data_IF_434291439513
#
_entry.id   IF_434291439513
#
_cell.length_a   1.000
_cell.length_b   1.000
_cell.length_c   1.000
_cell.angle_alpha   90.00
_cell.angle_beta   90.00
_cell.angle_gamma   90.00
#
_symmetry.space_group_name_H-M   'P 1'
#
loop_
_entity.id
_entity.type
_entity.pdbx_description
1 polymer ?
#
# COMPACT_ATOMS: atom_id res chain seq x y z
N UNK A 1 12.55 -73.88 -34.89
CA UNK A 1 12.33 -73.15 -33.74
C UNK A 1 12.59 -71.62 -33.77
N UNK A 2 11.30 -70.55 -33.73
CA UNK A 2 11.65 -69.51 -34.07
C UNK A 2 11.70 -68.33 -32.70
N UNK A 3 12.39 -67.99 -32.95
CA UNK A 3 12.68 -66.24 -31.64
C UNK A 3 12.01 -65.62 -32.15
N UNK A 4 10.62 -65.01 -31.47
CA UNK A 4 10.11 -63.39 -31.82
C UNK A 4 9.24 -62.94 -30.87
N UNK A 5 10.50 -63.65 -29.80
CA UNK A 5 9.45 -62.64 -27.76
C UNK A 5 10.44 -61.17 -27.79
N UNK A 6 11.15 -61.06 -28.47
CA UNK A 6 11.95 -59.96 -27.71
C UNK A 6 11.94 -58.23 -27.67
N UNK A 7 10.63 -57.83 -28.76
CA UNK A 7 11.12 -56.77 -29.00
C UNK A 7 9.88 -56.09 -28.81
N UNK A 8 9.13 -56.39 -28.25
CA UNK A 8 7.66 -55.90 -27.39
C UNK A 8 7.68 -55.83 -26.51
N UNK A 9 8.39 -56.27 -25.53
CA UNK A 9 8.62 -55.69 -23.76
C UNK A 9 9.48 -54.43 -23.75
N UNK A 10 10.29 -53.91 -24.32
CA UNK A 10 10.69 -53.15 -24.66
C UNK A 10 10.56 -51.83 -24.63
N UNK A 11 9.44 -51.96 -25.99
CA UNK A 11 9.28 -50.40 -26.03
C UNK A 11 7.88 -49.92 -25.27
N UNK A 12 7.00 -51.32 -24.76
CA UNK A 12 6.29 -51.11 -23.31
C UNK A 12 6.62 -50.26 -22.30
N UNK A 13 7.84 -50.55 -21.78
CA UNK A 13 8.58 -49.92 -21.03
C UNK A 13 9.06 -48.70 -21.11
N UNK A 14 9.72 -48.15 -22.34
CA UNK A 14 10.26 -46.68 -22.62
C UNK A 14 8.92 -46.22 -22.25
N UNK A 15 8.01 -46.51 -22.72
CA UNK A 15 6.63 -45.72 -23.00
C UNK A 15 6.06 -45.01 -21.55
N UNK A 16 5.90 -45.97 -20.72
CA UNK A 16 5.84 -45.99 -19.16
C UNK A 16 6.00 -45.13 -18.47
N UNK A 17 7.78 -45.00 -18.69
CA UNK A 17 8.55 -44.31 -18.17
C UNK A 17 8.92 -42.73 -19.24
N UNK A 18 8.53 -42.50 -20.06
CA UNK A 18 7.90 -40.84 -20.47
C UNK A 18 7.04 -40.65 -20.02
N UNK A 19 6.48 -41.30 -19.85
CA UNK A 19 4.51 -40.45 -19.20
C UNK A 19 4.90 -40.52 -17.35
N UNK A 20 5.90 -41.24 -17.00
CA UNK A 20 6.39 -40.62 -15.83
C UNK A 20 7.28 -39.59 -15.51
N UNK A 21 7.98 -39.55 -16.21
CA UNK A 21 8.71 -38.43 -16.61
C UNK A 21 8.05 -36.78 -16.90
N UNK A 22 6.94 -37.07 -17.82
CA UNK A 22 5.92 -35.79 -17.90
C UNK A 22 5.72 -35.38 -16.85
N UNK A 23 4.78 -36.43 -16.39
CA UNK A 23 3.92 -36.10 -15.40
C UNK A 23 4.58 -35.65 -13.94
N UNK A 24 6.14 -35.74 -13.66
CA UNK A 24 6.77 -35.59 -12.49
C UNK A 24 7.05 -33.85 -12.71
N UNK A 25 7.25 -33.57 -14.09
CA UNK A 25 7.46 -32.39 -14.84
C UNK A 25 6.27 -31.51 -14.55
N UNK A 26 5.11 -31.69 -15.11
CA UNK A 26 3.70 -31.27 -14.46
C UNK A 26 3.82 -30.90 -12.90
N UNK A 27 3.69 -31.94 -12.69
CA UNK A 27 3.41 -31.96 -11.21
C UNK A 27 4.51 -30.94 -10.19
N UNK A 28 5.71 -30.91 -10.52
CA UNK A 28 6.49 -30.17 -9.86
C UNK A 28 5.94 -28.53 -10.93
N UNK A 29 5.56 -27.75 -11.63
CA UNK A 29 4.58 -26.74 -12.24
C UNK A 29 3.84 -26.47 -11.54
N UNK A 30 2.79 -27.82 -11.59
CA UNK A 30 1.62 -27.02 -10.84
C UNK A 30 1.82 -26.92 -9.12
N UNK A 31 2.52 -27.43 -8.85
CA UNK A 31 3.44 -26.95 -7.32
C UNK A 31 3.49 -25.49 -7.48
N UNK A 32 4.37 -25.35 -7.71
CA UNK A 32 5.01 -24.07 -8.18
C UNK A 32 4.00 -22.91 -8.57
N UNK A 33 2.32 -22.99 -8.77
CA UNK A 33 1.77 -22.32 -9.35
C UNK A 33 0.96 -22.08 -8.44
N UNK A 34 0.68 -22.97 -7.21
CA UNK A 34 -0.31 -23.06 -5.70
C UNK A 34 1.06 -22.20 -4.63
N UNK A 35 1.88 -22.12 -5.22
CA UNK A 35 2.52 -21.03 -3.64
C UNK A 35 2.01 -19.44 -3.09
N UNK A 36 2.30 -19.28 -2.06
CA UNK A 36 1.58 -18.15 -1.96
C UNK A 36 2.70 -17.38 -1.89
N UNK A 37 2.27 -16.18 -2.17
CA UNK A 37 2.41 -14.44 -3.01
C UNK A 37 3.69 -14.12 -2.84
N UNK A 38 4.71 -14.41 -1.33
CA UNK A 38 5.81 -14.54 -1.03
C UNK A 38 6.88 -14.82 -1.36
N UNK A 39 6.57 -16.41 -1.50
CA UNK A 39 7.71 -17.22 -1.83
C UNK A 39 7.98 -17.60 -3.11
N UNK A 40 9.56 -16.16 -3.82
CA UNK A 40 10.19 -16.78 -5.09
C UNK A 40 10.73 -17.88 -5.30
N UNK A 41 10.07 -18.99 -6.44
CA UNK A 41 10.76 -19.86 -7.19
C UNK A 41 11.82 -19.71 -7.53
N UNK A 42 11.75 -18.33 -8.38
CA UNK A 42 12.72 -18.05 -9.59
C UNK A 42 14.54 -18.72 -9.09
N UNK A 43 15.02 -19.20 -7.99
CA UNK A 43 16.16 -19.65 -8.23
C UNK A 43 16.45 -21.11 -8.81
N UNK A 44 14.90 -21.26 -8.18
CA UNK A 44 14.46 -23.33 -8.40
C UNK A 44 14.33 -23.17 -10.11
N UNK A 45 13.45 -22.56 -10.60
CA UNK A 45 13.20 -22.45 -12.20
C UNK A 45 14.60 -22.19 -12.86
N UNK A 46 15.32 -21.50 -12.29
CA UNK A 46 16.61 -20.58 -13.48
C UNK A 46 17.68 -22.59 -12.97
N UNK A 47 17.83 -23.16 -11.92
CA UNK A 47 18.10 -24.73 -11.61
C UNK A 47 17.74 -25.78 -12.74
N UNK A 48 16.07 -25.99 -12.72
CA UNK A 48 15.29 -26.90 -13.05
C UNK A 48 15.24 -26.68 -14.87
N UNK A 49 15.12 -25.55 -15.23
CA UNK A 49 15.11 -25.16 -16.76
C UNK A 49 16.82 -26.01 -17.48
N UNK A 50 17.78 -25.72 -17.26
CA UNK A 50 18.65 -26.63 -17.83
C UNK A 50 18.44 -28.06 -17.32
N UNK A 51 18.30 -28.43 -16.54
CA UNK A 51 17.96 -30.12 -16.21
C UNK A 51 17.26 -30.80 -16.80
N UNK A 52 16.00 -30.09 -17.18
CA UNK A 52 14.97 -30.24 -17.83
C UNK A 52 15.46 -30.59 -19.30
N UNK A 53 16.18 -29.60 -20.11
CA UNK A 53 16.65 -29.62 -20.84
C UNK A 53 17.44 -30.45 -21.54
N UNK A 54 18.75 -30.91 -20.44
CA UNK A 54 19.19 -32.08 -20.86
C UNK A 54 18.57 -33.25 -20.58
N UNK A 55 17.24 -33.43 -20.22
CA UNK A 55 16.58 -34.50 -19.71
C UNK A 55 15.86 -34.71 -20.73
N UNK A 56 15.29 -33.57 -21.34
CA UNK A 56 14.73 -33.68 -23.07
C UNK A 56 15.87 -34.11 -24.24
N UNK A 57 16.98 -33.48 -24.12
CA UNK A 57 18.30 -33.90 -25.00
C UNK A 57 18.21 -35.30 -25.21
N UNK A 58 18.30 -35.72 -23.32
CA UNK A 58 18.79 -37.24 -23.93
C UNK A 58 17.51 -38.34 -23.99
N UNK A 59 16.09 -37.99 -23.89
CA UNK A 59 15.35 -38.60 -24.04
C UNK A 59 15.16 -38.35 -25.55
N UNK A 60 15.10 -37.02 -26.14
CA UNK A 60 15.30 -37.54 -28.10
C UNK A 60 16.25 -38.09 -28.34
N UNK A 61 17.13 -38.61 -27.61
CA UNK A 61 18.37 -39.71 -28.32
C UNK A 61 19.37 -39.16 -29.40
N UNK A 62 19.49 -37.95 -29.18
CA UNK A 62 20.38 -36.51 -29.74
C UNK A 62 22.00 -37.17 -29.35
N UNK A 63 22.12 -38.03 -29.64
CA UNK A 63 23.79 -38.57 -29.04
C UNK A 63 23.82 -40.01 -30.07
N UNK A 64 24.15 -39.13 -31.56
CA UNK A 64 24.26 -40.02 -32.50
C UNK A 64 23.37 -40.50 -33.30
N UNK A 65 23.47 -40.80 -34.68
CA UNK A 65 22.43 -41.16 -35.60
C UNK A 65 21.80 -40.97 -35.99
N UNK A 66 21.58 -39.95 -37.23
CA UNK A 66 21.36 -39.51 -38.80
C UNK A 66 19.36 -40.28 -39.18
N UNK A 67 18.71 -40.65 -38.29
CA UNK A 67 17.68 -41.39 -38.54
C UNK A 67 16.07 -40.75 -38.04
N UNK A 68 16.54 -39.35 -38.10
CA UNK A 68 15.33 -38.18 -37.01
C UNK A 68 14.97 -37.30 -38.37
N UNK A 69 15.27 -37.46 -39.28
CA UNK A 69 14.90 -36.67 -40.21
C UNK A 69 13.06 -36.10 -40.82
N UNK A 70 12.48 -37.08 -40.80
CA UNK A 70 11.49 -37.18 -41.55
C UNK A 70 10.17 -36.76 -40.49
N UNK A 71 10.01 -35.72 -38.86
CA UNK A 71 9.61 -36.00 -38.67
C UNK A 71 9.67 -34.37 -37.74
N UNK A 72 9.75 -33.35 -38.73
CA UNK A 72 10.68 -32.00 -37.97
C UNK A 72 9.25 -30.99 -37.63
N UNK A 73 7.92 -31.49 -37.82
CA UNK A 73 6.79 -30.97 -36.87
C UNK A 73 7.04 -31.12 -35.22
N UNK A 74 7.40 -32.18 -34.98
CA UNK A 74 6.83 -32.66 -33.68
C UNK A 74 8.00 -31.85 -32.40
N UNK A 75 9.24 -31.55 -33.44
CA UNK A 75 10.45 -31.04 -32.79
C UNK A 75 10.05 -29.89 -32.87
N UNK A 76 9.80 -28.93 -33.73
CA UNK A 76 9.63 -27.84 -33.52
C UNK A 76 8.20 -27.38 -32.93
N UNK A 77 7.27 -28.46 -33.18
CA UNK A 77 6.06 -27.99 -31.56
C UNK A 77 6.78 -28.27 -29.80
N UNK A 78 7.67 -29.09 -30.15
CA UNK A 78 8.10 -28.95 -28.58
C UNK A 78 8.96 -27.81 -28.28
N UNK A 79 9.95 -27.56 -29.35
CA UNK A 79 11.02 -25.92 -29.23
C UNK A 79 9.90 -25.23 -28.75
N UNK A 80 8.80 -25.31 -29.36
CA UNK A 80 8.34 -23.72 -29.43
C UNK A 80 7.26 -23.88 -28.25
N UNK A 81 6.98 -24.68 -28.10
CA UNK A 81 6.25 -25.10 -26.27
C UNK A 81 7.33 -25.00 -24.92
N UNK A 82 8.42 -25.14 -25.30
CA UNK A 82 9.47 -24.95 -24.40
C UNK A 82 9.94 -23.37 -24.06
N UNK A 83 10.25 -23.02 -25.29
CA UNK A 83 10.22 -21.33 -25.93
C UNK A 83 8.91 -20.14 -25.29
N UNK A 84 7.51 -20.72 -25.22
CA UNK A 84 6.46 -20.28 -24.51
C UNK A 84 6.36 -20.29 -23.27
N UNK A 85 6.89 -21.46 -22.38
CA UNK A 85 6.74 -21.90 -21.30
C UNK A 85 8.05 -20.83 -20.61
N UNK A 86 9.36 -20.96 -21.10
CA UNK A 86 10.10 -20.23 -20.50
C UNK A 86 9.39 -18.29 -20.41
N UNK A 87 8.88 -18.35 -22.18
CA UNK A 87 9.14 -16.62 -22.05
C UNK A 87 7.99 -16.68 -21.08
N UNK A 88 6.80 -17.17 -20.61
CA UNK A 88 5.80 -16.71 -19.74
C UNK A 88 6.36 -16.97 -18.44
N UNK A 89 7.10 -17.79 -17.74
CA UNK A 89 8.01 -17.92 -16.91
C UNK A 89 8.89 -16.63 -16.72
N UNK A 90 9.63 -16.34 -17.55
CA UNK A 90 10.57 -14.65 -17.56
C UNK A 90 9.39 -13.69 -16.82
N UNK A 91 8.01 -13.84 -18.07
CA UNK A 91 6.96 -12.59 -17.78
C UNK A 91 6.97 -12.32 -16.53
N UNK A 92 6.34 -13.80 -15.82
CA UNK A 92 5.72 -13.75 -14.24
C UNK A 92 7.00 -13.19 -13.39
N UNK A 93 8.17 -14.04 -13.41
CA UNK A 93 9.15 -13.19 -12.84
C UNK A 93 9.76 -11.87 -13.03
N UNK A 94 9.41 -11.26 -14.42
CA UNK A 94 9.85 -10.07 -14.27
C UNK A 94 8.11 -9.35 -13.05
N UNK A 95 7.32 -9.74 -13.81
CA UNK A 95 5.88 -8.65 -12.86
C UNK A 95 6.20 -9.51 -11.52
N UNK A 96 6.28 -10.12 -11.02
CA UNK A 96 6.00 -10.33 -9.26
C UNK A 96 7.41 -10.24 -8.59
N UNK A 97 8.37 -10.71 -8.80
CA UNK A 97 9.46 -10.37 -8.20
C UNK A 97 10.33 -9.14 -8.41
N UNK A 98 10.51 -8.57 -9.95
CA UNK A 98 10.70 -7.05 -9.79
C UNK A 98 9.86 -5.81 -8.92
N UNK A 99 8.95 -5.96 -9.72
CA UNK A 99 7.92 -5.07 -9.17
C UNK A 99 7.99 -5.60 -6.92
N UNK A 100 7.91 -6.60 -6.79
CA UNK A 100 7.97 -6.70 -4.99
C UNK A 100 9.40 -6.25 -4.65
N UNK A 101 10.55 -6.24 -5.40
CA UNK A 101 12.11 -5.93 -4.75
C UNK A 101 11.85 -4.55 -5.58
N UNK A 102 11.18 -4.49 -6.32
CA UNK A 102 11.29 -2.44 -6.51
C UNK A 102 10.74 -1.45 -5.67
N UNK A 103 9.29 -1.98 -5.33
CA UNK A 103 8.34 -1.61 -3.89
C UNK A 103 9.53 -1.98 -2.99
N UNK A 104 10.21 -2.64 -2.15
CA UNK A 104 10.77 -2.98 -1.37
C UNK A 104 12.12 -1.65 -1.22
N UNK A 105 12.61 -1.73 -2.10
CA UNK A 105 13.76 -1.09 -2.24
C UNK A 105 13.52 0.36 -2.29
N UNK A 106 12.64 0.65 -3.51
CA UNK A 106 12.28 2.06 -2.95
C UNK A 106 11.67 2.24 -1.62
N UNK A 107 10.64 1.49 -0.89
CA UNK A 107 10.53 1.92 0.73
C UNK A 107 11.64 1.61 1.50
N UNK A 108 12.48 1.30 0.94
CA UNK A 108 14.11 0.93 2.00
C UNK A 108 14.86 2.37 1.57
N UNK A 109 15.49 3.06 0.39
CA UNK A 109 15.58 4.21 0.31
C UNK A 109 15.15 4.92 0.70
N UNK A 110 14.12 5.16 0.56
CA UNK A 110 12.68 6.34 0.81
C UNK A 110 12.94 6.47 2.66
N UNK A 111 12.58 5.54 3.23
CA UNK A 111 12.74 4.92 4.72
C UNK A 111 14.39 5.76 5.13
N UNK A 112 15.43 5.50 4.47
CA UNK A 112 16.44 5.90 5.31
C UNK A 112 16.69 8.03 4.94
N UNK A 113 16.09 8.39 4.29
CA UNK A 113 15.74 9.70 4.17
C UNK A 113 14.79 10.16 4.90
N UNK A 114 14.18 9.48 5.99
CA UNK A 114 13.30 9.84 6.71
C UNK A 114 13.65 10.60 7.94
N UNK A 115 13.08 11.62 7.78
CA UNK A 115 13.60 13.23 8.42
C UNK A 115 12.82 12.78 9.96
N UNK A 116 13.82 13.27 11.07
CA UNK A 116 13.05 12.89 12.37
C UNK A 116 12.19 13.89 12.87
N UNK A 117 11.06 13.87 12.27
CA UNK A 117 9.71 14.66 12.95
C UNK A 117 8.74 14.00 13.51
N UNK A 118 8.82 14.65 14.71
CA UNK A 118 7.74 14.54 15.94
C UNK A 118 6.48 14.91 15.33
N UNK A 119 5.54 13.95 14.61
CA UNK A 119 3.90 14.35 14.30
C UNK A 119 4.03 14.23 12.99
N UNK A 120 2.88 14.46 12.24
CA UNK A 120 2.44 14.03 11.01
C UNK A 120 3.59 15.31 9.51
N UNK A 121 3.61 14.54 9.22
CA UNK A 121 5.01 15.28 7.76
C UNK A 121 3.99 15.94 7.14
N UNK A 122 4.54 16.51 6.31
CA UNK A 122 3.84 17.28 5.26
C UNK A 122 3.44 16.03 4.20
N UNK A 123 4.14 14.78 3.98
CA UNK A 123 4.10 13.91 3.26
C UNK A 123 3.97 12.88 3.77
N UNK A 124 2.87 11.71 3.32
CA UNK A 124 2.30 10.88 3.98
C UNK A 124 3.10 9.55 2.87
N UNK A 125 3.33 8.60 2.71
CA UNK A 125 3.33 7.36 1.83
C UNK A 125 2.45 6.38 2.45
N UNK A 126 2.25 4.99 1.56
CA UNK A 126 2.19 3.90 2.12
C UNK A 126 3.08 3.14 2.95
N UNK A 127 2.99 2.76 4.58
CA UNK A 127 3.89 2.10 5.16
C UNK A 127 4.57 3.38 6.17
N UNK A 128 4.56 4.43 6.26
CA UNK A 128 4.76 5.61 6.60
C UNK A 128 4.26 5.07 8.18
N UNK A 129 2.86 5.03 8.25
CA UNK A 129 2.51 4.63 9.23
C UNK A 129 3.22 3.44 10.47
N UNK A 130 3.87 2.62 9.54
CA UNK A 130 4.14 1.03 10.38
C UNK A 130 5.60 2.01 11.09
N UNK A 131 6.34 2.43 9.90
CA UNK A 131 7.84 3.06 10.57
C UNK A 131 7.32 4.29 11.86
N UNK A 132 6.58 4.95 11.91
CA UNK A 132 6.23 5.29 13.30
C UNK A 132 5.86 5.10 14.28
N UNK A 133 5.37 3.46 14.17
CA UNK A 133 5.29 2.54 15.14
C UNK A 133 6.21 1.70 15.76
N UNK A 134 7.19 1.34 14.67
CA UNK A 134 8.70 0.69 14.96
C UNK A 134 9.82 1.57 15.44
N UNK A 135 9.74 2.74 15.52
CA UNK A 135 10.58 3.47 15.79
C UNK A 135 10.25 3.84 17.40
N UNK A 136 11.23 4.46 18.00
CA UNK A 136 11.35 5.19 19.28
C UNK A 136 10.55 6.07 19.65
N UNK A 137 10.48 7.47 18.27
CA UNK A 137 9.65 7.97 18.25
C UNK A 137 8.39 7.74 18.28
N UNK A 138 7.63 6.55 18.14
CA UNK A 138 6.15 6.47 18.14
C UNK A 138 5.15 6.50 19.74
N UNK A 139 6.67 6.00 20.50
CA UNK A 139 6.73 6.13 22.04
C UNK A 139 6.56 7.53 22.42
N UNK A 140 6.08 8.03 22.11
CA UNK A 140 6.29 9.49 22.51
C UNK A 140 4.96 10.17 22.58
N UNK A 141 4.31 10.57 23.70
CA UNK A 141 2.68 11.22 23.96
C UNK A 141 2.52 12.22 22.75
N UNK A 142 1.94 12.44 21.71
CA UNK A 142 1.86 13.17 21.04
C UNK A 142 0.63 14.09 21.90
N UNK A 143 -0.29 14.03 22.29
CA UNK A 143 -1.52 14.67 23.03
C UNK A 143 -1.70 13.83 23.82
N UNK A 144 -2.73 14.96 25.15
CA UNK A 144 -3.50 14.56 26.66
C UNK A 144 -4.32 15.14 26.27
N UNK A 145 -5.36 14.03 26.31
CA UNK A 145 -7.04 14.40 26.25
C UNK A 145 -7.66 14.24 27.89
N UNK A 146 -8.42 15.41 27.93
CA UNK A 146 -9.23 15.22 28.93
C UNK A 146 -11.07 15.23 28.84
N UNK A 147 -11.91 14.83 28.85
CA UNK A 147 -13.21 14.58 28.10
C UNK A 147 -14.38 13.63 28.64
N UNK A 148 -15.55 14.10 29.20
CA UNK A 148 -16.27 13.26 29.81
C UNK A 148 -16.66 11.97 28.91
N UNK A 149 -16.77 12.27 27.60
CA UNK A 149 -17.04 11.24 26.51
C UNK A 149 -16.12 10.70 25.94
N UNK A 150 -15.64 9.50 24.90
CA UNK A 150 -14.58 9.37 24.36
C UNK A 150 -14.63 10.03 22.88
N UNK A 151 -13.41 10.47 22.67
CA UNK A 151 -13.27 11.48 21.21
C UNK A 151 -12.55 10.04 20.58
N UNK A 152 -13.17 9.24 19.60
CA UNK A 152 -12.78 8.16 19.10
C UNK A 152 -11.68 8.58 17.83
N UNK A 153 -12.03 9.72 17.11
CA UNK A 153 -11.41 9.80 16.25
C UNK A 153 -10.59 11.32 16.04
N UNK A 154 -9.35 11.95 16.28
CA UNK A 154 -8.71 13.27 16.21
C UNK A 154 -8.50 13.54 14.71
N UNK A 155 -8.66 15.00 13.95
CA UNK A 155 -8.02 14.87 12.86
C UNK A 155 -7.08 16.36 13.24
N UNK A 156 -5.70 15.89 12.70
CA UNK A 156 -4.78 16.65 13.08
C UNK A 156 -3.92 16.73 11.63
N UNK A 157 -3.76 16.14 10.63
CA UNK A 157 -3.45 16.28 9.13
C UNK A 157 -4.97 15.88 8.39
N UNK A 158 -4.61 16.51 7.03
CA UNK A 158 -5.31 15.60 6.19
C UNK A 158 -4.55 15.90 4.83
N UNK A 159 -4.36 14.71 4.15
CA UNK A 159 -3.67 14.81 2.56
C UNK A 159 -4.31 14.53 1.56
N UNK A 160 -4.69 15.86 0.76
CA UNK A 160 -5.58 15.97 -0.30
C UNK A 160 -5.00 15.41 -1.53
N UNK A 161 -3.62 15.91 -1.79
CA UNK A 161 -3.28 15.62 -3.23
C UNK A 161 -2.00 14.45 -3.19
N UNK A 162 -2.51 13.80 -4.05
CA UNK A 162 -1.88 12.22 -4.14
C UNK A 162 -0.75 12.53 -5.47
N UNK A 163 0.10 12.17 -5.31
CA UNK A 163 0.94 12.26 -6.92
C UNK A 163 2.47 11.23 -6.44
N UNK A 164 2.36 10.73 -7.62
CA UNK A 164 3.85 9.42 -7.39
C UNK A 164 3.48 8.92 -6.16
N UNK A 165 2.70 8.12 -5.84
CA UNK A 165 2.55 7.52 -4.42
C UNK A 165 2.87 8.05 -3.32
N UNK A 166 2.91 9.87 -3.01
CA UNK A 166 3.19 10.03 -2.13
C UNK A 166 1.38 11.00 -1.77
N UNK A 167 1.03 10.66 -0.84
CA UNK A 167 -0.11 11.80 -0.40
C UNK A 167 0.43 12.95 0.49
N UNK A 168 0.39 14.39 0.16
CA UNK A 168 0.57 15.46 0.39
C UNK A 168 -0.29 16.67 0.88
N UNK A 169 -0.31 17.76 1.84
CA UNK A 169 -1.23 17.82 2.51
C UNK A 169 -1.31 19.86 1.67
N UNK A 170 -2.41 19.72 0.61
CA UNK A 170 -2.32 21.19 0.52
C UNK A 170 -2.21 22.65 1.17
N UNK A 171 -1.59 23.65 0.92
CA UNK A 171 -0.75 24.36 1.52
C UNK A 171 -2.37 25.55 1.78
N UNK A 172 -3.07 25.51 0.81
CA UNK A 172 -4.15 26.11 0.57
C UNK A 172 -4.83 26.62 1.87
N UNK A 173 -4.98 27.78 2.34
CA UNK A 173 -5.06 27.69 4.28
C UNK A 173 -6.41 29.38 4.08
N UNK A 174 -7.75 29.09 4.87
CA UNK A 174 -8.32 29.83 5.39
C UNK A 174 -8.02 30.90 6.69
N UNK A 175 -7.68 32.17 6.92
CA UNK A 175 -7.37 32.75 7.91
C UNK A 175 -8.41 32.72 8.56
N UNK A 176 -8.26 31.85 9.82
CA UNK A 176 -9.99 32.12 10.33
C UNK A 176 -10.02 33.03 11.89
N UNK A 177 -10.65 33.83 11.97
CA UNK A 177 -9.97 34.93 12.99
C UNK A 177 -11.20 34.66 14.22
N UNK A 178 -10.96 35.02 15.17
CA UNK A 178 -12.06 34.94 16.52
C UNK A 178 -12.93 35.47 16.59
N UNK A 179 -14.17 34.92 16.74
CA UNK A 179 -15.69 35.39 16.81
C UNK A 179 -15.86 36.42 17.60
N UNK A 180 -15.87 37.59 17.21
CA UNK A 180 -15.85 38.79 17.65
C UNK A 180 -16.97 38.94 18.87
N UNK A 181 -17.98 37.91 18.98
CA UNK A 181 -19.16 38.06 19.88
C UNK A 181 -19.46 36.75 20.71
N UNK A 182 -18.51 36.37 20.90
CA UNK A 182 -18.70 34.57 21.53
C UNK A 182 -17.03 34.96 22.49
N UNK A 183 -17.50 34.90 23.95
CA UNK A 183 -16.26 34.84 24.93
C UNK A 183 -16.15 33.08 24.94
N UNK A 184 -14.33 33.14 24.96
CA UNK A 184 -14.11 32.00 25.18
C UNK A 184 -13.94 31.61 27.26
N UNK A 185 -13.43 30.98 27.44
CA UNK A 185 -13.09 30.93 28.92
C UNK A 185 -11.51 31.28 29.00
N UNK A 186 -11.15 32.09 30.67
CA UNK A 186 -9.87 32.06 30.99
C UNK A 186 -8.73 32.10 29.62
N UNK A 187 -9.01 33.30 29.12
CA UNK A 187 -7.89 34.02 27.96
C UNK A 187 -7.98 33.44 26.71
N UNK A 188 -8.76 32.39 26.72
CA UNK A 188 -8.92 31.90 25.26
C UNK A 188 -9.94 32.58 24.37
N UNK A 189 -9.84 32.10 22.78
CA UNK A 189 -11.21 32.64 22.42
C UNK A 189 -11.37 31.79 21.18
N UNK A 190 -12.73 32.18 20.93
CA UNK A 190 -13.35 31.02 20.15
C UNK A 190 -13.16 31.25 18.71
N UNK A 191 -12.79 30.08 17.75
CA UNK A 191 -12.76 30.14 16.89
C UNK A 191 -14.16 29.27 15.97
N UNK A 192 -14.35 29.80 15.15
CA UNK A 192 -15.51 29.01 14.40
C UNK A 192 -15.16 28.86 13.15
N UNK A 193 -15.25 28.05 12.57
CA UNK A 193 -14.80 26.71 11.63
C UNK A 193 -16.36 27.01 10.30
N UNK A 194 -17.23 27.69 10.70
CA UNK A 194 -18.37 27.21 9.88
C UNK A 194 -19.45 28.29 9.91
N UNK A 195 -19.89 29.35 10.93
CA UNK A 195 -20.56 30.29 11.12
C UNK A 195 -21.27 30.03 12.60
N UNK A 196 -21.32 28.44 12.88
CA UNK A 196 -22.08 28.30 13.73
C UNK A 196 -22.20 28.41 15.21
N UNK A 197 -22.88 28.89 16.19
CA UNK A 197 -22.82 28.52 17.62
C UNK A 197 -22.21 27.34 18.19
N UNK A 198 -21.00 27.42 19.15
CA UNK A 198 -20.73 26.86 19.77
C UNK A 198 -21.75 25.47 20.79
N UNK A 199 -21.63 24.38 20.82
CA UNK A 199 -22.38 23.28 20.91
C UNK A 199 -21.92 23.12 22.87
N UNK A 200 -22.16 22.28 23.10
CA UNK A 200 -21.68 21.70 24.67
C UNK A 200 -19.98 21.29 24.42
N UNK A 201 -19.14 21.71 25.56
CA UNK A 201 -17.85 21.45 25.37
C UNK A 201 -17.59 19.77 25.40
N UNK A 202 -17.02 19.12 25.04
CA UNK A 202 -16.74 18.03 24.65
C UNK A 202 -15.29 17.34 26.24
N UNK A 203 -14.60 18.56 25.46
CA UNK A 203 -13.41 18.64 25.99
C UNK A 203 -12.25 19.33 26.42
N UNK A 204 -10.83 18.60 26.65
CA UNK A 204 -9.70 19.65 26.43
C UNK A 204 -8.64 18.71 25.97
N UNK A 205 -7.85 19.74 25.25
CA UNK A 205 -6.79 18.83 24.59
C UNK A 205 -5.43 19.64 24.80
N UNK A 206 -4.41 18.76 24.76
CA UNK A 206 -3.23 19.20 25.47
C UNK A 206 -1.63 18.77 24.61
N UNK A 207 -1.34 19.76 23.30
CA UNK A 207 -0.59 18.75 22.52
C UNK A 207 0.82 18.74 23.43
N UNK A 208 1.51 18.25 23.07
CA UNK A 208 3.06 17.95 23.18
C UNK A 208 3.81 19.14 22.24
N UNK A 209 4.58 19.68 22.97
CA UNK A 209 5.41 21.22 22.59
C UNK A 209 6.15 21.03 21.47
N UNK A 210 6.18 19.77 20.91
CA UNK A 210 6.45 19.42 19.50
C UNK A 210 5.38 19.55 18.33
N UNK A 211 3.90 20.08 18.47
CA UNK A 211 3.11 19.37 17.99
C UNK A 211 1.98 20.84 18.07
N UNK A 212 3.16 22.20 18.38
CA UNK A 212 2.49 23.37 19.14
C UNK A 212 1.29 23.92 18.44
N UNK A 213 2.32 23.71 16.75
CA UNK A 213 1.33 24.31 16.04
C UNK A 213 -0.30 23.69 15.52
N UNK A 214 -0.13 22.11 15.84
CA UNK A 214 -1.18 21.83 15.04
C UNK A 214 -2.34 21.25 15.88
N UNK A 215 -3.71 21.72 15.60
CA UNK A 215 -4.76 21.42 16.35
C UNK A 215 -5.44 19.94 16.08
N UNK A 216 -5.38 19.44 17.09
CA UNK A 216 -6.25 17.69 16.52
C UNK A 216 -7.47 18.10 17.31
N UNK A 217 -8.70 18.12 16.20
CA UNK A 217 -10.11 18.21 16.35
C UNK A 217 -10.27 16.50 15.63
N UNK A 218 -11.74 16.54 17.11
CA UNK A 218 -12.56 15.86 16.86
C UNK A 218 -13.77 15.78 15.19
N UNK A 219 -13.69 14.75 14.40
CA UNK A 219 -14.47 14.93 13.27
C UNK A 219 -16.03 15.59 13.40
N UNK A 220 -16.59 16.80 12.93
CA UNK A 220 -17.60 17.73 12.73
C UNK A 220 -16.81 19.10 13.90
N UNK A 221 -15.97 19.06 14.37
CA UNK A 221 -15.71 20.11 14.88
C UNK A 221 -16.02 21.00 14.62
N UNK A 222 -16.89 22.11 14.79
CA UNK A 222 -17.47 23.44 13.86
C UNK A 222 -16.99 24.83 14.70
N UNK A 223 -16.29 24.23 16.31
CA UNK A 223 -16.15 25.57 16.67
C UNK A 223 -14.76 25.35 18.19
N UNK A 224 -14.03 26.21 18.40
CA UNK A 224 -12.49 25.17 18.99
C UNK A 224 -12.29 26.64 19.86
N UNK A 225 -11.87 26.73 21.17
CA UNK A 225 -11.71 27.65 21.70
C UNK A 225 -9.82 27.47 22.70
N UNK A 226 -8.98 28.80 21.57
CA UNK A 226 -7.77 28.52 21.42
C UNK A 226 -6.65 29.41 22.00
N UNK A 227 -5.69 29.87 22.78
CA UNK A 227 -5.12 30.91 22.68
C UNK A 227 -4.19 31.32 21.09
N UNK A 228 -4.45 32.43 20.64
CA UNK A 228 -4.32 32.37 19.54
C UNK A 228 -4.81 34.13 18.66
N UNK A 229 -4.46 35.03 18.32
CA UNK A 229 -4.83 36.17 17.30
C UNK A 229 -5.66 35.72 15.65
N UNK A 230 -5.23 34.37 15.33
CA UNK A 230 -5.74 33.73 14.04
C UNK A 230 -5.14 32.22 14.27
N UNK A 231 -5.88 31.53 13.37
CA UNK A 231 -5.84 30.03 13.06
C UNK A 231 -5.91 29.76 11.72
N UNK A 232 -4.90 28.93 11.05
CA UNK A 232 -5.48 28.78 9.50
C UNK A 232 -6.23 27.13 9.52
N UNK A 233 -7.15 27.32 8.69
CA UNK A 233 -7.82 26.12 8.20
C UNK A 233 -7.24 25.86 6.73
N UNK A 234 -7.13 24.52 6.78
CA UNK A 234 -7.67 23.94 5.32
C UNK A 234 -9.04 23.78 4.81
N UNK A 235 -9.42 23.55 3.57
CA UNK A 235 -10.71 23.37 2.70
C UNK A 235 -11.03 21.92 4.07
N UNK A 236 -10.28 20.94 4.38
CA UNK A 236 -11.00 19.52 5.30
C UNK A 236 -10.64 20.20 6.50
N UNK A 237 -11.01 21.17 7.20
CA UNK A 237 -10.69 21.42 8.86
C UNK A 237 -9.59 20.58 9.49
N UNK A 238 -8.43 20.97 8.66
CA UNK A 238 -6.86 20.26 9.12
C UNK A 238 -6.81 22.29 9.83
N UNK A 239 -6.72 22.42 11.49
CA UNK A 239 -6.50 23.75 11.73
C UNK A 239 -5.16 23.33 12.63
N UNK A 240 -4.01 24.76 12.11
CA UNK A 240 -2.72 25.11 12.39
C UNK A 240 -2.82 26.15 13.13
N UNK A 241 -1.83 26.54 13.99
CA UNK A 241 -1.54 27.87 14.26
C UNK A 241 -0.41 28.56 13.54
N UNK A 242 -0.68 29.96 12.76
CA UNK A 242 1.33 30.22 12.28
C UNK A 242 1.82 30.74 13.04
N UNK A 243 1.73 30.28 14.04
CA UNK A 243 2.93 30.91 14.86
C UNK A 243 3.08 30.00 16.71
N UNK A 244 4.24 29.30 17.05
CA UNK A 244 3.76 28.27 17.76
C UNK A 244 3.41 28.50 19.15
N UNK A 245 2.17 28.61 18.93
CA UNK A 245 1.33 29.25 20.37
C UNK A 245 0.23 28.00 20.81
N UNK A 246 0.25 26.55 20.46
CA UNK A 246 -0.91 25.99 21.39
C UNK A 246 -0.55 25.58 22.34
N UNK A 247 0.80 25.80 23.43
CA UNK A 247 1.33 25.37 24.15
C UNK A 247 0.32 25.35 25.63
N UNK A 248 -1.05 25.81 25.58
CA UNK A 248 -1.82 26.19 26.73
C UNK A 248 -2.97 24.96 26.32
N UNK A 249 -3.13 23.88 25.96
CA UNK A 249 -4.10 23.24 25.50
C UNK A 249 -5.45 23.98 24.95
N UNK A 250 -6.56 23.58 24.31
CA UNK A 250 -7.55 24.01 23.47
C UNK A 250 -8.96 23.55 24.01
N UNK A 251 -9.82 23.91 23.71
CA UNK A 251 -11.23 22.98 24.15
C UNK A 251 -12.28 23.12 23.16
N UNK A 252 -12.44 21.97 22.95
CA UNK A 252 -13.30 21.53 21.90
C UNK A 252 -14.82 21.70 21.54
N UNK A 253 -15.63 21.74 21.18
CA UNK A 253 -17.01 21.71 21.22
C UNK A 253 -17.51 20.99 20.36
N UNK A 254 -18.57 20.46 20.96
CA UNK A 254 -19.55 19.38 19.69
C UNK A 254 -20.56 20.30 18.88
N UNK A 255 -20.53 19.37 17.63
CA UNK A 255 -21.46 20.41 16.60
C UNK A 255 -22.62 20.49 17.22
N UNK A 256 -23.48 21.54 17.33
CA UNK A 256 -25.08 21.55 17.93
C UNK A 256 -25.91 20.87 16.50
N UNK A 257 -25.61 21.10 15.45
CA UNK A 257 -25.61 19.90 14.37
C UNK A 257 -24.93 18.95 13.83
N UNK A 258 -24.96 17.92 13.79
CA UNK A 258 -24.55 16.93 12.90
C UNK A 258 -24.43 17.38 11.62
N UNK A 259 -23.68 17.21 10.67
CA UNK A 259 -23.91 17.57 9.19
C UNK A 259 -24.65 16.31 8.62
N UNK A 260 -25.27 16.67 7.72
CA UNK A 260 -26.44 15.99 7.24
C UNK A 260 -25.63 14.90 6.49
N UNK A 261 -26.25 13.71 6.54
CA UNK A 261 -25.88 12.24 6.48
C UNK A 261 -25.39 12.21 4.65
N UNK A 262 -23.85 11.93 4.18
CA UNK A 262 -23.86 12.06 2.86
C UNK A 262 -24.64 11.49 1.64
N UNK A 263 -25.16 12.31 1.22
CA UNK A 263 -26.22 12.44 0.22
C UNK A 263 -25.53 11.02 -1.21
N UNK A 264 -26.32 10.78 -1.57
CA UNK A 264 -25.78 9.79 -2.51
C UNK A 264 -25.21 10.91 -3.90
N UNK A 265 -24.92 11.94 -4.14
CA UNK A 265 -24.67 12.98 -4.46
C UNK A 265 -22.90 12.91 -4.21
N UNK A 266 -22.79 13.20 -2.89
CA UNK A 266 -21.50 12.92 -2.34
C UNK A 266 -20.61 11.74 -2.46
N UNK A 267 -21.07 10.59 -2.61
CA UNK A 267 -20.62 9.32 -3.18
C UNK A 267 -20.20 9.22 -4.44
N UNK A 268 -20.69 10.24 -5.27
CA UNK A 268 -20.41 10.48 -6.94
C UNK A 268 -19.09 10.70 -6.73
N UNK A 269 -18.28 9.79 -7.22
CA UNK A 269 -16.77 9.83 -7.55
C UNK A 269 -16.67 11.25 -8.77
N UNK A 270 -15.82 12.22 -8.60
CA UNK A 270 -15.94 13.33 -9.41
C UNK A 270 -15.25 12.82 -10.55
N UNK A 271 -16.02 13.08 -11.81
CA UNK A 271 -15.78 12.65 -13.77
C UNK A 271 -14.59 13.24 -13.59
N UNK A 272 -13.69 13.47 -12.89
CA UNK A 272 -12.03 13.74 -13.33
C UNK A 272 -10.95 12.78 -12.49
N UNK A 273 -11.15 12.38 -11.83
CA UNK A 273 -10.77 11.37 -10.81
C UNK A 273 -11.38 9.67 -11.01
N UNK A 274 -12.15 9.66 -11.97
CA UNK A 274 -12.56 8.26 -12.76
C UNK A 274 -11.68 7.84 -13.78
N UNK A 275 -11.18 9.29 -14.81
CA UNK A 275 -10.43 8.87 -15.55
C UNK A 275 -9.31 8.19 -14.98
N UNK A 276 -8.55 8.81 -14.20
CA UNK A 276 -6.99 8.06 -13.27
C UNK A 276 -7.39 6.62 -13.31
N UNK A 277 -8.42 6.42 -12.65
CA UNK A 277 -8.57 4.41 -12.13
C UNK A 277 -9.14 3.43 -13.21
N UNK A 278 -8.71 3.75 -14.62
CA UNK A 278 -9.06 3.13 -16.09
C UNK A 278 -7.64 2.92 -16.78
N UNK A 279 -6.44 3.24 -16.49
CA UNK A 279 -5.19 2.62 -17.03
C UNK A 279 -4.38 1.61 -15.72
#
# INVERSE_FOLDING_TARGET
MCRWGGYILTSAQTAAERQQALASALFAFALAGTAPENDSFAPLLILFLPVLMLQVRRELGLRDHLALQQIPLVRYGIALVLLLMTWLGMQALVNYTLTGINRYMTQRMLSGAGVGYVGFAHNARVGLSQQLQINQQGERVMIRLWSEEPMEYLRGAVYDLYETGTWQIMEETLDVRPSPNQSASSGRVLFNLTGTNPGERLGWVYPDRSMGQTFFLPLGTQVFAAYGRRVMANPAFAVRSGRSMSSGGYEVFSPQSLPNEPTERDLVVPEHLRQVCRN
#
